data_IF_169365021303
#
_entry.id   IF_169365021303
#
_cell.length_a   1.000
_cell.length_b   1.000
_cell.length_c   1.000
_cell.angle_alpha   90.00
_cell.angle_beta   90.00
_cell.angle_gamma   90.00
#
_symmetry.space_group_name_H-M   'P 1'
#
loop_
_entity.id
_entity.type
_entity.pdbx_description
1 polymer ?
#
# COMPACT_ATOMS: atom_id res chain seq x y z
N UNK A 1 30.35 3.81 -12.35
CA UNK A 1 28.71 3.60 -13.76
C UNK A 1 28.37 2.29 -12.87
N UNK A 2 27.49 2.11 -11.93
CA UNK A 2 26.39 1.15 -11.72
C UNK A 2 25.94 0.26 -12.43
N UNK A 3 25.95 -0.82 -12.11
CA UNK A 3 25.68 -2.02 -13.45
C UNK A 3 23.73 -1.76 -12.99
N UNK A 4 23.29 -1.69 -14.23
CA UNK A 4 21.93 -2.03 -14.20
C UNK A 4 21.48 -2.95 -13.33
N UNK A 5 21.16 -2.84 -12.20
CA UNK A 5 20.18 -4.19 -11.35
C UNK A 5 19.03 -4.62 -12.53
N UNK A 6 18.98 -5.92 -12.73
CA UNK A 6 18.40 -6.57 -13.89
C UNK A 6 16.90 -7.12 -13.01
N UNK A 7 16.16 -7.35 -13.22
CA UNK A 7 14.70 -8.04 -13.34
C UNK A 7 15.25 -9.54 -12.63
N UNK A 8 15.96 -10.28 -13.10
CA UNK A 8 16.63 -11.54 -12.76
C UNK A 8 16.85 -11.59 -11.69
N UNK A 9 18.12 -10.71 -11.02
CA UNK A 9 18.43 -10.64 -10.09
C UNK A 9 18.04 -10.39 -9.07
N UNK A 10 16.79 -9.38 -9.11
CA UNK A 10 15.94 -8.98 -8.35
C UNK A 10 14.60 -9.91 -7.65
N UNK A 11 14.43 -10.85 -8.89
CA UNK A 11 13.65 -11.95 -8.44
C UNK A 11 14.46 -13.08 -7.89
N UNK A 12 15.97 -13.22 -7.99
CA UNK A 12 16.19 -14.35 -7.40
C UNK A 12 16.33 -13.88 -6.04
N UNK A 13 16.62 -12.83 -5.79
CA UNK A 13 17.04 -12.00 -4.70
C UNK A 13 16.06 -12.09 -4.05
N UNK A 14 14.13 -12.06 -4.46
CA UNK A 14 13.41 -12.13 -3.58
C UNK A 14 12.99 -13.72 -3.25
N UNK A 15 13.45 -14.50 -3.56
CA UNK A 15 14.14 -16.22 -3.86
C UNK A 15 13.00 -16.58 -5.08
N UNK A 16 12.71 -16.33 -5.56
CA UNK A 16 12.27 -16.97 -7.10
C UNK A 16 13.48 -17.02 -8.02
N UNK A 17 13.78 -18.39 -8.09
CA UNK A 17 15.02 -19.30 -8.62
C UNK A 17 14.41 -19.29 -10.06
N UNK A 18 13.54 -19.61 -10.51
CA UNK A 18 12.75 -19.68 -11.68
C UNK A 18 13.16 -17.99 -12.48
N UNK A 19 14.04 -18.26 -13.96
CA UNK A 19 13.95 -17.27 -15.19
C UNK A 19 12.90 -16.49 -15.52
N UNK A 20 12.71 -15.49 -15.81
CA UNK A 20 11.26 -14.72 -16.70
C UNK A 20 11.65 -15.40 -17.92
N UNK A 21 10.41 -15.44 -18.79
CA UNK A 21 10.17 -16.17 -19.65
C UNK A 21 9.64 -14.79 -20.86
N UNK A 22 8.60 -13.86 -19.87
CA UNK A 22 7.90 -12.97 -20.29
C UNK A 22 7.48 -11.80 -19.75
N UNK A 23 7.84 -10.56 -19.88
CA UNK A 23 7.44 -9.79 -18.96
C UNK A 23 6.53 -8.71 -19.60
N UNK A 24 5.11 -8.36 -18.98
CA UNK A 24 4.16 -7.45 -19.44
C UNK A 24 4.01 -6.26 -18.52
N UNK A 25 3.91 -5.29 -19.05
CA UNK A 25 3.28 -4.22 -18.01
C UNK A 25 1.70 -4.36 -17.49
N UNK A 26 1.83 -3.95 -16.20
CA UNK A 26 0.36 -4.21 -16.14
C UNK A 26 0.01 -2.13 -15.67
N UNK A 27 -1.39 -1.99 -15.78
CA UNK A 27 -2.00 -0.72 -16.09
C UNK A 27 -2.06 -0.33 -14.87
N UNK A 28 -2.27 0.58 -13.47
CA UNK A 28 -2.24 1.08 -12.39
C UNK A 28 -1.42 0.79 -11.45
N UNK A 29 -0.48 2.21 -11.33
CA UNK A 29 0.53 2.05 -10.06
C UNK A 29 1.00 3.36 -10.70
N UNK A 30 0.47 4.34 -9.69
CA UNK A 30 1.04 5.62 -9.65
C UNK A 30 2.13 5.99 -9.28
N UNK A 31 2.74 4.87 -8.29
CA UNK A 31 4.12 5.03 -7.29
C UNK A 31 5.06 3.79 -7.83
N UNK A 32 4.58 2.78 -8.30
CA UNK A 32 5.56 1.60 -8.57
C UNK A 32 4.77 1.09 -10.03
N UNK A 33 6.31 0.87 -11.00
CA UNK A 33 6.28 -0.24 -12.15
C UNK A 33 5.59 -1.60 -11.50
N UNK A 34 4.55 -1.85 -12.26
CA UNK A 34 4.15 -2.75 -12.33
C UNK A 34 3.91 -3.66 -13.04
N UNK A 35 4.56 -4.98 -13.21
CA UNK A 35 4.80 -6.17 -14.11
C UNK A 35 4.11 -7.44 -13.51
N UNK A 36 3.23 -8.04 -14.58
CA UNK A 36 2.80 -9.08 -15.18
C UNK A 36 4.21 -10.33 -15.56
N UNK A 37 4.98 -10.86 -14.68
CA UNK A 37 6.20 -12.13 -15.10
C UNK A 37 5.62 -13.47 -15.20
N UNK A 38 5.87 -13.88 -16.35
CA UNK A 38 5.56 -15.74 -16.68
C UNK A 38 7.16 -15.73 -16.42
N UNK A 39 7.24 -16.93 -15.98
CA UNK A 39 8.40 -17.58 -15.06
C UNK A 39 8.53 -18.77 -16.59
N UNK A 40 9.75 -19.17 -16.89
CA UNK A 40 10.33 -20.54 -17.30
C UNK A 40 9.30 -21.68 -17.13
N UNK A 41 8.91 -21.83 -16.15
CA UNK A 41 8.11 -22.81 -15.37
C UNK A 41 6.70 -22.86 -15.55
N UNK A 42 6.29 -22.25 -16.14
CA UNK A 42 4.81 -21.67 -17.00
C UNK A 42 4.28 -21.11 -16.24
N UNK A 43 4.87 -20.53 -14.73
CA UNK A 43 3.94 -20.00 -13.65
C UNK A 43 4.15 -18.92 -13.88
N UNK A 44 3.01 -17.60 -13.35
CA UNK A 44 3.20 -16.03 -13.49
C UNK A 44 2.77 -15.71 -12.20
N UNK A 45 3.77 -14.67 -11.76
CA UNK A 45 3.94 -13.99 -10.66
C UNK A 45 3.93 -12.02 -10.72
N UNK A 46 3.20 -11.43 -10.17
CA UNK A 46 2.80 -9.70 -10.50
C UNK A 46 3.96 -8.91 -9.70
N UNK A 47 4.68 -8.44 -10.08
CA UNK A 47 6.48 -7.84 -9.70
C UNK A 47 5.62 -6.14 -9.70
N UNK A 48 5.82 -5.39 -8.01
CA UNK A 48 6.00 -4.54 -8.03
C UNK A 48 7.08 -3.80 -8.17
N UNK A 49 7.98 -2.71 -8.59
CA UNK A 49 9.37 -2.53 -8.73
C UNK A 49 9.33 -0.73 -8.20
N UNK A 50 9.76 -0.72 -7.27
CA UNK A 50 10.06 0.77 -6.39
C UNK A 50 11.75 1.15 -7.59
N UNK A 51 11.87 1.95 -7.50
CA UNK A 51 13.14 3.01 -7.72
C UNK A 51 13.34 4.09 -7.20
N UNK A 52 14.63 4.55 -6.46
CA UNK A 52 14.64 5.66 -6.27
C UNK A 52 14.75 6.76 -7.30
N UNK A 53 13.70 7.23 -7.04
CA UNK A 53 13.51 8.40 -7.99
C UNK A 53 14.31 9.34 -8.12
N UNK A 54 13.84 10.57 -9.15
CA UNK A 54 14.48 12.07 -8.96
C UNK A 54 14.58 12.90 -8.03
N UNK A 55 13.66 12.43 -6.92
CA UNK A 55 13.35 13.47 -5.91
C UNK A 55 14.30 12.87 -4.69
N UNK A 56 15.05 12.06 -4.36
CA UNK A 56 16.03 11.86 -3.56
C UNK A 56 15.61 10.59 -2.93
N UNK A 57 14.70 9.82 -2.44
CA UNK A 57 14.52 9.25 -1.32
C UNK A 57 15.46 8.20 -1.34
N UNK A 58 16.38 7.36 -0.42
CA UNK A 58 17.04 6.51 -0.54
C UNK A 58 16.62 4.99 -0.22
N UNK A 59 17.42 4.31 -0.72
CA UNK A 59 17.15 2.87 -1.21
C UNK A 59 16.53 2.57 0.07
N UNK A 60 16.79 2.59 1.05
CA UNK A 60 15.96 2.13 2.48
C UNK A 60 14.21 2.48 2.63
N UNK A 61 14.19 3.28 1.42
CA UNK A 61 12.33 4.08 1.78
C UNK A 61 11.79 2.79 0.93
N UNK A 62 12.36 2.48 -0.51
CA UNK A 62 12.00 1.74 -1.21
C UNK A 62 11.55 0.11 -0.52
N UNK A 63 12.74 -0.42 0.26
CA UNK A 63 12.28 -1.49 1.28
C UNK A 63 11.37 -1.60 1.77
N UNK A 64 11.23 -0.25 2.71
CA UNK A 64 10.55 -0.06 3.80
C UNK A 64 8.71 0.54 2.82
N UNK A 65 8.33 0.73 2.09
CA UNK A 65 7.17 0.79 1.55
C UNK A 65 6.87 -0.15 0.74
N UNK A 66 7.63 -1.51 0.06
CA UNK A 66 7.52 -2.39 -0.25
C UNK A 66 7.11 -3.75 1.20
N UNK A 67 7.97 -3.70 2.26
CA UNK A 67 7.58 -4.29 3.34
C UNK A 67 5.89 -3.81 4.17
N UNK A 68 5.68 -2.49 4.10
CA UNK A 68 4.29 -1.89 4.52
C UNK A 68 3.25 -2.20 4.02
N UNK A 69 3.47 -2.43 2.46
CA UNK A 69 2.62 -2.99 1.64
C UNK A 69 1.94 -4.69 1.94
N UNK A 70 3.34 -5.27 1.87
CA UNK A 70 3.28 -6.39 2.65
C UNK A 70 2.61 -7.24 3.56
N UNK A 71 3.02 -6.27 4.82
CA UNK A 71 2.21 -5.99 5.94
C UNK A 71 0.96 -6.11 6.62
N UNK A 72 0.67 -5.10 5.48
CA UNK A 72 -1.11 -4.70 5.49
C UNK A 72 -1.89 -5.78 4.43
N UNK A 73 -1.47 -6.48 3.39
CA UNK A 73 -1.66 -7.59 2.95
C UNK A 73 -1.81 -8.94 3.64
N UNK A 74 -0.97 -8.86 4.04
CA UNK A 74 -0.76 -10.35 5.43
C UNK A 74 -1.64 -10.15 6.57
N UNK A 75 -2.06 -8.76 7.20
CA UNK A 75 -2.79 -8.50 8.01
C UNK A 75 -4.33 -8.89 7.59
N UNK A 76 -4.70 -8.51 6.28
CA UNK A 76 -6.08 -8.81 5.52
C UNK A 76 -6.58 -10.21 5.76
N UNK A 77 -5.51 -10.70 4.96
CA UNK A 77 -5.51 -12.20 4.94
C UNK A 77 -5.74 -13.01 6.31
N UNK A 78 -5.01 -12.67 7.49
CA UNK A 78 -5.12 -12.85 8.86
C UNK A 78 -6.81 -12.74 9.09
N UNK A 79 -7.10 -11.42 9.20
CA UNK A 79 -8.79 -11.24 9.69
C UNK A 79 -9.34 -11.41 9.22
N UNK A 80 -9.61 -11.98 7.38
CA UNK A 80 -10.74 -12.20 6.81
C UNK A 80 -10.26 -13.12 5.68
N UNK A 81 -11.36 -13.41 5.31
CA UNK A 81 -11.87 -14.18 3.72
C UNK A 81 -11.53 -13.72 2.43
N UNK A 82 -11.52 -12.21 2.76
CA UNK A 82 -10.98 -11.12 1.65
C UNK A 82 -9.80 -11.89 0.52
N UNK A 83 -10.07 -11.96 -0.33
CA UNK A 83 -9.46 -12.66 -1.30
C UNK A 83 -7.80 -11.36 -1.60
N UNK A 84 -6.65 -11.62 -0.89
CA UNK A 84 -5.45 -10.49 -1.18
C UNK A 84 -4.18 -11.88 -1.76
N UNK A 85 -3.47 -11.42 -2.66
CA UNK A 85 -2.56 -12.00 -3.31
C UNK A 85 -1.36 -12.43 -2.17
N UNK A 86 -0.71 -13.64 -2.25
CA UNK A 86 0.26 -13.78 -1.81
C UNK A 86 1.21 -13.23 -1.76
N UNK A 87 1.89 -12.92 -0.63
CA UNK A 87 3.59 -12.20 -0.53
C UNK A 87 4.34 -12.95 -0.93
N UNK A 88 5.27 -13.03 -2.28
CA UNK A 88 6.01 -14.39 -2.75
C UNK A 88 7.55 -13.86 -2.09
N UNK A 89 7.97 -12.49 -2.01
CA UNK A 89 9.01 -12.55 -1.83
C UNK A 89 9.04 -10.83 -1.87
N UNK A 90 10.21 -10.35 -1.22
CA UNK A 90 10.97 -8.91 -1.13
C UNK A 90 12.49 -9.01 -1.55
N UNK A 91 12.85 -7.95 -2.60
CA UNK A 91 14.22 -7.82 -2.19
C UNK A 91 14.71 -6.04 -2.50
N UNK A 92 15.59 -6.16 -1.85
CA UNK A 92 16.15 -4.78 -2.89
C UNK A 92 17.64 -4.68 -3.06
N UNK A 93 18.21 -4.23 -4.12
CA UNK A 93 19.32 -4.48 -5.17
C UNK A 93 19.77 -2.81 -5.37
N UNK A 94 20.78 -2.62 -4.88
CA UNK A 94 20.99 -1.00 -5.37
C UNK A 94 20.01 0.39 -4.74
N UNK A 95 19.63 0.60 -6.13
CA UNK A 95 18.66 1.77 -5.90
C UNK A 95 16.97 1.09 -6.51
N UNK A 96 16.82 0.26 -6.47
CA UNK A 96 16.09 -0.81 -6.91
C UNK A 96 15.19 -1.65 -5.40
N UNK A 97 14.11 -1.63 -5.69
CA UNK A 97 13.33 -3.08 -4.52
C UNK A 97 12.36 -3.91 -5.67
N UNK A 98 12.06 -4.83 -6.03
CA UNK A 98 11.03 -5.50 -5.65
C UNK A 98 9.87 -6.21 -4.78
N UNK A 99 8.65 -5.93 -4.77
CA UNK A 99 7.88 -6.78 -4.10
C UNK A 99 7.50 -7.40 -5.03
N UNK A 100 7.22 -9.11 -4.94
CA UNK A 100 7.06 -10.22 -5.75
C UNK A 100 5.59 -10.66 -5.18
N UNK A 101 4.75 -10.74 -5.77
CA UNK A 101 3.28 -11.41 -5.29
C UNK A 101 2.57 -12.47 -6.09
N UNK A 102 1.80 -13.08 -5.42
CA UNK A 102 0.66 -13.91 -6.73
C UNK A 102 0.13 -13.33 -7.82
N UNK A 103 -0.07 -13.20 -8.47
CA UNK A 103 -1.06 -13.66 -10.00
C UNK A 103 -2.56 -13.78 -9.83
N UNK A 104 -3.00 -12.87 -9.48
CA UNK A 104 -4.84 -13.28 -9.15
C UNK A 104 -5.54 -13.03 -10.72
N UNK A 105 -4.56 -13.22 -11.59
CA UNK A 105 -5.28 -13.35 -13.02
C UNK A 105 -5.92 -11.90 -13.69
N UNK A 106 -6.43 -12.27 -14.77
CA UNK A 106 -7.03 -11.16 -15.70
C UNK A 106 -7.83 -10.13 -14.93
N UNK A 107 -8.41 -9.46 -14.93
CA UNK A 107 -9.69 -8.53 -14.23
C UNK A 107 -10.80 -8.42 -14.89
N UNK A 108 -10.31 -8.78 -16.29
CA UNK A 108 -11.23 -9.02 -17.65
C UNK A 108 -12.17 -10.45 -17.33
N UNK A 109 -11.50 -11.41 -16.68
CA UNK A 109 -12.64 -12.53 -16.35
C UNK A 109 -13.31 -12.75 -14.85
N UNK A 110 -13.27 -10.93 -14.10
CA UNK A 110 -14.10 -10.90 -12.84
C UNK A 110 -15.44 -10.56 -13.66
N UNK A 111 -16.93 -11.38 -13.10
CA UNK A 111 -18.02 -11.00 -13.51
C UNK A 111 -18.71 -10.62 -12.66
N UNK A 112 -20.54 -10.16 -12.24
CA UNK A 112 -21.06 -9.41 -11.66
C UNK A 112 -21.07 -10.05 -9.92
N UNK A 113 -21.02 -11.60 -10.47
CA UNK A 113 -21.54 -12.30 -8.96
C UNK A 113 -19.77 -12.24 -8.27
N UNK A 114 -19.12 -12.21 -8.69
CA UNK A 114 -17.37 -11.94 -8.14
C UNK A 114 -17.40 -11.00 -7.06
N UNK A 115 -18.03 -9.68 -7.79
CA UNK A 115 -18.07 -7.86 -7.39
C UNK A 115 -19.30 -8.04 -6.21
N UNK A 116 -20.45 -8.79 -6.52
CA UNK A 116 -21.47 -8.96 -5.22
C UNK A 116 -20.46 -10.01 -4.03
N UNK A 117 -19.59 -10.72 -4.70
CA UNK A 117 -19.21 -11.76 -3.26
C UNK A 117 -17.99 -10.84 -2.85
N UNK A 118 -17.25 -9.81 -3.77
CA UNK A 118 -16.16 -9.16 -3.12
C UNK A 118 -17.14 -7.92 -1.78
N UNK A 119 -17.77 -7.30 -2.15
CA UNK A 119 -18.12 -6.84 -1.40
C UNK A 119 -18.91 -7.01 -0.37
N UNK A 120 -19.57 -8.38 -0.25
CA UNK A 120 -19.73 -9.10 1.09
C UNK A 120 -18.58 -9.15 2.51
N UNK A 121 -17.42 -10.11 1.44
CA UNK A 121 -16.36 -9.77 2.02
C UNK A 121 -15.63 -8.90 2.71
N UNK A 122 -15.93 -7.57 2.22
CA UNK A 122 -15.28 -5.96 2.30
C UNK A 122 -16.13 -5.99 3.29
N UNK A 123 -17.50 -6.11 3.27
CA UNK A 123 -18.46 -5.55 4.41
C UNK A 123 -17.94 -6.11 6.25
N UNK A 124 -17.84 -7.78 5.15
CA UNK A 124 -17.27 -8.62 6.67
C UNK A 124 -16.14 -8.20 7.27
N UNK A 125 -14.73 -7.44 6.51
CA UNK A 125 -13.90 -7.10 6.85
C UNK A 125 -14.24 -6.01 8.08
N UNK A 126 -14.98 -4.72 7.10
CA UNK A 126 -15.40 -4.14 8.16
C UNK A 126 -15.90 -3.98 9.38
N UNK A 127 -16.79 -4.88 9.12
CA UNK A 127 -18.00 -5.72 10.76
C UNK A 127 -16.84 -5.91 11.44
N UNK A 128 -15.62 -6.28 11.53
CA UNK A 128 -14.99 -7.51 12.28
C UNK A 128 -14.34 -6.62 13.09
N UNK A 129 -14.17 -6.90 14.34
CA UNK A 129 -14.20 -6.76 15.73
C UNK A 129 -12.44 -6.11 15.96
N UNK A 130 -12.17 -4.97 16.25
CA UNK A 130 -10.93 -4.11 16.10
C UNK A 130 -10.66 -4.01 17.61
N UNK A 131 -8.83 -4.01 17.98
CA UNK A 131 -8.65 -3.81 19.45
C UNK A 131 -8.67 -2.08 19.69
N UNK A 132 -7.83 -1.76 18.88
CA UNK A 132 -8.20 -0.02 18.42
C UNK A 132 -8.50 -0.32 17.26
N UNK A 133 -8.78 1.41 16.98
CA UNK A 133 -8.21 2.26 15.54
C UNK A 133 -6.79 2.41 15.37
N UNK A 134 -6.31 2.17 14.17
CA UNK A 134 -5.09 2.32 13.65
C UNK A 134 -4.34 1.13 13.35
N UNK A 135 -2.73 1.00 13.27
CA UNK A 135 -1.96 0.35 12.94
C UNK A 135 -0.96 -0.13 13.88
N UNK A 136 -0.08 -1.60 13.49
CA UNK A 136 1.29 -1.99 14.80
C UNK A 136 1.89 -1.31 14.61
N UNK A 137 2.02 -0.14 12.89
CA UNK A 137 2.88 0.46 12.84
C UNK A 137 2.54 1.49 12.09
N UNK A 138 3.40 2.53 11.76
CA UNK A 138 3.15 3.71 11.06
C UNK A 138 3.83 3.09 9.35
N UNK A 139 2.97 3.73 8.25
CA UNK A 139 3.08 3.66 6.72
C UNK A 139 2.83 4.80 6.16
N UNK A 140 2.52 4.49 4.50
CA UNK A 140 2.42 5.53 3.82
C UNK A 140 0.96 4.80 2.66
N UNK A 141 0.70 6.28 2.78
CA UNK A 141 -0.53 6.49 1.59
C UNK A 141 -0.09 6.93 0.49
N UNK A 142 0.45 6.58 -0.47
CA UNK A 142 1.45 7.08 -1.93
C UNK A 142 2.59 7.60 -1.17
N UNK A 143 2.72 8.86 -1.02
CA UNK A 143 4.17 9.41 -0.57
C UNK A 143 4.18 10.04 0.70
N UNK A 144 2.58 9.80 1.44
CA UNK A 144 2.10 10.59 2.39
C UNK A 144 2.45 9.86 4.00
N UNK A 145 3.21 9.86 4.83
CA UNK A 145 3.56 9.20 5.77
C UNK A 145 2.58 9.25 6.77
N UNK A 146 1.99 7.96 7.08
CA UNK A 146 0.60 7.64 8.47
C UNK A 146 0.64 7.46 9.61
N UNK A 147 0.76 8.27 10.55
CA UNK A 147 0.72 7.74 11.97
C UNK A 147 0.00 7.17 12.43
N UNK A 148 -0.07 5.57 12.51
CA UNK A 148 -0.88 4.69 12.73
C UNK A 148 -0.83 3.96 14.32
N UNK A 149 -0.42 4.91 15.02
CA UNK A 149 -0.47 4.68 16.61
C UNK A 149 -2.07 5.09 16.84
N UNK A 150 -1.98 4.18 17.79
CA UNK A 150 -3.64 4.10 18.86
C UNK A 150 -3.53 5.43 19.20
N UNK A 151 -4.47 6.05 19.67
CA UNK A 151 -5.23 7.39 20.58
C UNK A 151 -6.07 6.83 21.45
N UNK A 152 -5.48 7.81 22.98
CA UNK A 152 -6.36 7.33 24.40
C UNK A 152 -7.44 8.45 24.12
N UNK A 153 -8.85 8.18 24.46
CA UNK A 153 -9.61 7.25 24.38
C UNK A 153 -9.07 6.32 23.18
N UNK A 154 -9.54 5.46 23.04
CA UNK A 154 -9.91 4.58 21.65
C UNK A 154 -10.98 4.96 20.71
N UNK A 155 -11.08 6.01 20.07
CA UNK A 155 -12.34 6.66 19.18
C UNK A 155 -11.42 6.99 18.14
N UNK A 156 -12.66 6.82 17.41
CA UNK A 156 -12.77 6.75 16.04
C UNK A 156 -12.30 8.77 15.28
N UNK A 157 -13.19 9.11 16.02
CA UNK A 157 -13.32 10.77 16.08
C UNK A 157 -11.91 11.27 16.37
N UNK A 158 -11.57 10.87 17.24
CA UNK A 158 -10.35 11.09 17.73
C UNK A 158 -9.10 11.14 16.59
N UNK A 159 -9.20 9.54 16.76
CA UNK A 159 -8.17 8.76 16.03
C UNK A 159 -8.00 9.63 14.14
N UNK A 160 -9.04 9.73 13.81
CA UNK A 160 -9.62 10.52 12.62
C UNK A 160 -8.53 11.80 12.62
N UNK A 161 -9.48 12.65 13.60
CA UNK A 161 -8.22 14.02 13.80
C UNK A 161 -7.12 14.24 14.02
N UNK A 162 -6.45 13.56 15.06
CA UNK A 162 -4.76 13.83 15.29
C UNK A 162 -4.14 12.74 14.43
N UNK A 163 -4.73 11.56 14.12
CA UNK A 163 -4.05 10.73 12.93
C UNK A 163 -3.76 11.32 11.64
N UNK A 164 -5.31 12.07 11.46
CA UNK A 164 -5.00 12.22 9.49
C UNK A 164 -5.56 13.62 9.34
N UNK A 165 -6.19 14.21 9.74
CA UNK A 165 -7.07 15.61 9.53
C UNK A 165 -5.73 16.73 10.22
N UNK A 166 -5.14 16.52 11.31
CA UNK A 166 -4.26 17.45 12.10
C UNK A 166 -3.06 17.42 11.13
N UNK A 167 -2.20 16.35 11.12
CA UNK A 167 -1.01 16.24 10.20
C UNK A 167 -1.21 16.98 8.72
N UNK A 168 -1.99 16.83 8.19
CA UNK A 168 -2.85 17.16 6.83
C UNK A 168 -2.86 18.89 6.80
N UNK A 169 -3.58 19.57 8.03
CA UNK A 169 -3.83 20.51 7.91
C UNK A 169 -2.75 21.20 8.14
N UNK A 170 -1.47 20.80 9.01
CA UNK A 170 -0.36 21.28 9.08
C UNK A 170 0.36 21.50 8.09
N UNK A 171 0.62 19.94 7.22
CA UNK A 171 1.68 19.82 6.24
C UNK A 171 1.18 20.86 5.02
N UNK A 172 -0.22 20.87 4.43
CA UNK A 172 -0.72 22.39 3.81
C UNK A 172 -0.77 23.39 4.03
N UNK A 173 -0.69 23.74 5.59
CA UNK A 173 -0.20 25.42 6.43
C UNK A 173 1.18 25.69 5.96
N UNK A 174 2.06 24.74 6.11
CA UNK A 174 3.62 24.52 6.16
C UNK A 174 3.96 24.77 4.51
N UNK A 175 3.17 24.50 3.83
CA UNK A 175 3.28 24.34 1.90
C UNK A 175 2.91 25.26 1.32
N UNK A 176 2.02 26.60 2.28
CA UNK A 176 1.31 27.41 1.68
C UNK A 176 0.45 27.00 0.79
N UNK A 177 0.09 25.82 1.05
CA UNK A 177 -1.20 25.40 -0.28
C UNK A 177 -2.53 25.24 -0.37
N UNK A 178 -3.23 25.85 1.41
CA UNK A 178 -3.72 25.55 1.72
C UNK A 178 -4.14 27.68 2.27
N UNK A 179 -5.44 28.52 2.23
CA UNK A 179 -5.71 29.33 2.38
C UNK A 179 -6.24 29.66 3.71
N UNK A 180 -6.86 30.47 4.35
CA UNK A 180 -7.36 30.74 5.95
C UNK A 180 -8.82 30.34 5.63
N UNK A 181 -9.43 30.32 4.59
CA UNK A 181 -10.56 29.50 4.37
C UNK A 181 -10.63 28.60 4.24
N UNK A 182 -9.56 27.17 3.69
CA UNK A 182 -9.41 26.44 3.52
C UNK A 182 -9.35 25.80 4.98
N UNK A 183 -8.65 26.15 5.54
CA UNK A 183 -8.01 25.92 7.46
C UNK A 183 -9.02 25.86 8.10
N UNK A 184 -9.91 26.69 7.81
CA UNK A 184 -11.61 27.45 9.06
C UNK A 184 -12.27 26.11 8.48
N UNK A 185 -12.55 25.87 7.06
CA UNK A 185 -12.88 24.50 6.93
C UNK A 185 -12.47 23.24 7.23
N UNK A 186 -11.69 23.09 7.15
CA UNK A 186 -10.83 21.55 7.64
C UNK A 186 -11.62 21.80 9.35
N UNK A 187 -11.07 22.92 10.41
CA UNK A 187 -11.26 22.86 11.77
C UNK A 187 -12.67 22.71 11.96
N UNK A 188 -13.60 23.22 11.26
CA UNK A 188 -15.35 23.32 11.18
C UNK A 188 -15.20 21.71 10.91
N UNK A 189 -14.93 20.98 10.25
CA UNK A 189 -15.25 19.38 9.39
C UNK A 189 -14.82 18.27 11.26
N UNK A 190 -13.79 19.10 11.38
CA UNK A 190 -12.93 18.53 12.97
C UNK A 190 -14.22 18.69 14.20
N UNK A 191 -14.51 19.84 14.17
CA UNK A 191 -15.50 19.64 15.21
C UNK A 191 -17.17 19.01 15.36
N UNK A 192 -17.49 19.04 13.57
CA UNK A 192 -18.82 18.43 13.03
C UNK A 192 -18.41 16.76 13.82
N UNK A 193 -17.26 16.10 13.60
CA UNK A 193 -16.99 14.55 13.95
C UNK A 193 -17.09 14.22 15.45
N UNK A 194 -16.98 15.32 16.25
CA UNK A 194 -17.57 15.12 17.53
C UNK A 194 -18.82 15.35 17.69
N UNK A 195 -19.91 15.65 17.19
CA UNK A 195 -21.21 15.37 17.39
C UNK A 195 -21.94 14.34 16.95
N UNK A 196 -21.37 13.28 16.43
CA UNK A 196 -22.14 12.45 15.53
C UNK A 196 -21.44 11.21 16.01
N UNK A 197 -20.95 10.73 17.03
CA UNK A 197 -20.25 9.44 17.58
C UNK A 197 -21.16 8.82 19.02
#
# INVERSE_FOLDING_TARGET
>A
MGEAVDLEDLLRAAGIVVRPSLVVPLAGGDIADVRRVELENGETVVVKLGRVGSNGGVASDLEALAREESSGLQAIAATTTLPTPAVLGIATLGNRSALVLEDLGDPASVGDADWVEFGRRLADLHAGDVVAFGFDHSNHLGHTPQDNRPVEPDDWAIFLRDRRLLPMREALERLGRADATDLADLDRDRKSTRLNS
#
